data_IF_117412846373
#
_entry.id   IF_117412846373
#
_cell.length_a   1.000
_cell.length_b   1.000
_cell.length_c   1.000
_cell.angle_alpha   90.00
_cell.angle_beta   90.00
_cell.angle_gamma   90.00
#
_symmetry.space_group_name_H-M   'P 1'
#
loop_
_entity.id
_entity.type
_entity.pdbx_description
1 polymer ?
#
# COMPACT_ATOMS: atom_id res chain seq x y z
N UNK A 1 -28.08 65.50 -13.08
CA UNK A 1 -26.49 64.76 -13.25
C UNK A 1 -25.96 65.52 -14.66
N UNK A 2 -24.77 65.92 -14.17
CA UNK A 2 -24.44 66.72 -15.97
C UNK A 2 -23.61 65.05 -16.56
N UNK A 3 -23.74 65.72 -17.99
CA UNK A 3 -22.43 64.63 -18.87
C UNK A 3 -21.03 64.65 -18.04
N UNK A 4 -20.57 65.57 -17.17
CA UNK A 4 -19.22 64.96 -16.99
C UNK A 4 -19.58 64.27 -15.82
N UNK A 5 -20.40 64.31 -14.98
CA UNK A 5 -20.89 63.29 -13.83
C UNK A 5 -20.97 62.20 -14.37
N UNK A 6 -21.86 61.58 -15.15
CA UNK A 6 -22.17 60.61 -15.84
C UNK A 6 -20.74 59.96 -16.69
N UNK A 7 -19.91 60.42 -16.82
CA UNK A 7 -18.68 60.20 -17.56
C UNK A 7 -17.20 60.14 -16.13
N UNK A 8 -17.01 60.98 -15.40
CA UNK A 8 -16.83 60.36 -14.02
C UNK A 8 -17.01 58.86 -13.10
N UNK A 9 -18.35 58.85 -13.16
CA UNK A 9 -19.34 57.50 -12.72
C UNK A 9 -19.00 56.42 -13.93
N UNK A 10 -18.82 56.19 -15.35
CA UNK A 10 -18.92 55.28 -15.80
C UNK A 10 -17.09 54.67 -16.14
N UNK A 11 -16.03 55.84 -16.10
CA UNK A 11 -14.99 55.48 -15.33
C UNK A 11 -14.38 54.82 -14.40
N UNK A 12 -14.96 55.20 -13.14
CA UNK A 12 -14.81 54.73 -12.00
C UNK A 12 -15.39 53.02 -11.88
N UNK A 13 -16.43 53.06 -12.76
CA UNK A 13 -17.24 51.54 -13.16
C UNK A 13 -15.97 50.76 -13.90
N UNK A 14 -15.70 51.28 -14.52
CA UNK A 14 -14.11 50.53 -15.47
C UNK A 14 -13.38 50.04 -14.68
N UNK A 15 -12.64 50.64 -13.83
CA UNK A 15 -11.74 50.58 -13.28
C UNK A 15 -12.22 49.73 -12.09
N UNK A 16 -13.20 49.70 -11.11
CA UNK A 16 -13.69 49.29 -10.24
C UNK A 16 -13.65 47.51 -10.74
N UNK A 17 -14.40 47.52 -11.90
CA UNK A 17 -14.15 45.97 -12.55
C UNK A 17 -13.17 45.22 -12.51
N UNK A 18 -12.24 46.40 -13.68
CA UNK A 18 -10.85 45.54 -13.56
C UNK A 18 -10.03 45.28 -12.62
N UNK A 19 -10.16 45.93 -11.47
CA UNK A 19 -9.04 45.44 -10.35
C UNK A 19 -9.94 44.29 -9.65
N UNK A 20 -11.13 43.71 -9.73
CA UNK A 20 -12.05 42.69 -9.35
C UNK A 20 -11.74 41.76 -10.41
N UNK A 21 -11.81 41.85 -11.58
CA UNK A 21 -11.08 40.64 -12.16
C UNK A 21 -9.71 40.24 -11.78
N UNK A 22 -9.16 41.61 -12.08
CA UNK A 22 -7.37 40.86 -11.50
C UNK A 22 -7.19 40.05 -10.04
N UNK A 23 -7.75 40.39 -9.55
CA UNK A 23 -7.88 39.94 -7.66
C UNK A 23 -8.42 38.35 -7.94
N UNK A 24 -9.73 38.31 -9.03
CA UNK A 24 -9.93 37.35 -9.33
C UNK A 24 -8.80 35.85 -10.07
N UNK A 25 -8.39 36.45 -10.37
CA UNK A 25 -7.43 36.09 -11.20
C UNK A 25 -6.73 35.84 -10.87
N UNK A 26 -5.58 36.50 -9.95
CA UNK A 26 -4.55 35.89 -8.55
C UNK A 26 -5.14 35.44 -7.82
N UNK A 27 -6.22 35.41 -7.33
CA UNK A 27 -6.37 33.94 -6.72
C UNK A 27 -6.66 32.90 -7.12
N UNK A 28 -7.36 32.54 -8.23
CA UNK A 28 -7.08 31.16 -9.10
C UNK A 28 -6.10 30.88 -9.23
N UNK A 29 -5.25 32.16 -9.35
CA UNK A 29 -3.62 31.55 -9.98
C UNK A 29 -2.98 30.41 -8.49
N UNK A 30 -3.30 31.66 -7.34
CA UNK A 30 -2.62 30.98 -6.09
C UNK A 30 -3.30 29.88 -6.21
N UNK A 31 -4.37 29.39 -5.71
CA UNK A 31 -5.56 28.63 -5.50
C UNK A 31 -5.04 27.42 -6.56
N UNK A 32 -4.11 27.40 -7.77
CA UNK A 32 -3.81 26.49 -8.35
C UNK A 32 -2.61 26.15 -8.60
N UNK A 33 -1.52 26.98 -8.07
CA UNK A 33 -0.34 26.93 -7.66
C UNK A 33 -0.61 26.07 -6.37
N UNK A 34 -0.74 26.11 -5.05
CA UNK A 34 -1.18 25.93 -4.19
C UNK A 34 -1.45 24.21 -4.08
N UNK A 35 -2.28 23.70 -4.80
CA UNK A 35 -2.65 22.53 -5.41
C UNK A 35 -1.72 21.91 -5.80
N UNK A 36 -0.82 22.28 -6.90
CA UNK A 36 0.29 21.93 -7.71
C UNK A 36 1.30 21.37 -6.51
N UNK A 37 1.70 22.54 -5.60
CA UNK A 37 2.45 22.17 -4.63
C UNK A 37 2.14 21.09 -3.57
N UNK A 38 1.16 21.07 -3.31
CA UNK A 38 0.53 19.93 -1.93
C UNK A 38 0.89 18.46 -3.10
N UNK A 39 -0.22 18.41 -4.13
CA UNK A 39 0.26 17.08 -5.06
C UNK A 39 2.20 16.82 -5.22
N UNK A 40 2.80 18.01 -5.71
CA UNK A 40 4.38 17.23 -5.54
C UNK A 40 4.98 17.10 -4.36
N UNK A 41 4.47 17.75 -3.26
CA UNK A 41 4.38 17.01 -1.48
C UNK A 41 4.14 15.65 -1.77
N UNK A 42 2.57 15.41 -2.11
CA UNK A 42 2.62 13.75 -1.19
C UNK A 42 2.95 12.79 -2.67
N UNK A 43 3.50 13.50 -3.59
CA UNK A 43 4.12 12.24 -4.22
C UNK A 43 5.75 11.78 -4.10
N UNK A 44 6.42 13.24 -3.84
CA UNK A 44 7.66 12.94 -3.27
C UNK A 44 7.35 11.89 -1.77
N UNK A 45 6.55 12.33 -0.94
CA UNK A 45 6.59 11.70 0.33
C UNK A 45 5.77 10.08 0.21
N UNK A 46 5.09 9.83 -1.09
CA UNK A 46 4.78 8.29 -1.42
C UNK A 46 6.37 7.78 -2.27
N UNK A 47 7.11 8.64 -2.59
CA UNK A 47 8.20 8.12 -3.14
C UNK A 47 9.21 7.37 -2.14
N UNK A 48 9.54 8.26 -1.01
CA UNK A 48 10.16 7.53 0.05
C UNK A 48 9.68 7.18 0.72
N UNK A 49 8.81 6.95 0.98
CA UNK A 49 8.28 5.43 1.88
C UNK A 49 7.91 4.15 0.91
N UNK A 50 8.27 4.06 -0.64
CA UNK A 50 7.88 2.79 -0.74
C UNK A 50 9.52 2.76 -1.09
N UNK A 51 10.57 3.62 -1.04
CA UNK A 51 12.35 3.46 -1.06
C UNK A 51 12.48 2.82 0.40
N UNK A 52 11.73 2.99 1.50
CA UNK A 52 11.75 2.72 2.82
C UNK A 52 11.31 1.40 2.92
N UNK A 53 9.84 1.07 1.89
CA UNK A 53 9.34 -0.24 2.19
C UNK A 53 10.06 -1.53 1.94
N UNK A 54 10.86 -1.13 0.57
CA UNK A 54 11.54 -1.66 -0.24
C UNK A 54 13.15 -2.19 0.56
N UNK A 55 13.76 -1.25 1.27
CA UNK A 55 14.60 -1.20 2.04
C UNK A 55 14.38 -2.57 3.55
N UNK A 56 13.32 -2.08 4.10
CA UNK A 56 12.65 -2.87 5.02
C UNK A 56 12.62 -4.56 4.53
N UNK A 57 11.68 -4.72 3.61
CA UNK A 57 11.70 -6.07 3.40
C UNK A 57 13.13 -6.71 2.59
N UNK A 58 14.15 -6.06 1.85
CA UNK A 58 15.35 -6.52 1.64
C UNK A 58 15.51 -7.04 2.66
N UNK A 59 16.28 -5.76 3.81
CA UNK A 59 16.70 -6.41 5.33
C UNK A 59 15.85 -7.71 5.69
N UNK A 60 14.75 -7.41 5.94
CA UNK A 60 14.33 -8.59 6.74
C UNK A 60 14.70 -10.36 5.61
N UNK A 61 14.56 -9.82 4.22
CA UNK A 61 14.49 -11.33 3.66
C UNK A 61 16.00 -11.76 3.83
N UNK A 62 17.06 -10.73 3.86
CA UNK A 62 18.49 -11.38 4.27
C UNK A 62 18.78 -11.76 5.36
N UNK A 63 18.06 -11.47 6.75
CA UNK A 63 18.11 -11.55 7.80
C UNK A 63 17.21 -13.30 7.92
N UNK A 64 16.31 -13.31 7.18
CA UNK A 64 15.70 -14.66 7.40
C UNK A 64 15.99 -15.46 6.50
N UNK A 65 17.13 -15.09 5.89
CA UNK A 65 17.53 -15.92 4.11
C UNK A 65 16.15 -16.57 3.45
N UNK A 66 15.68 -15.62 3.47
CA UNK A 66 14.18 -15.74 2.68
C UNK A 66 14.76 -16.31 1.02
N UNK A 67 13.74 -17.15 0.37
CA UNK A 67 13.40 -16.95 -1.24
C UNK A 67 13.19 -15.60 -1.47
N UNK A 68 11.92 -15.08 -0.66
CA UNK A 68 10.79 -13.70 -1.06
C UNK A 68 10.35 -13.44 0.35
N UNK A 69 10.33 -11.96 0.17
CA UNK A 69 9.73 -11.51 1.14
C UNK A 69 8.76 -10.36 0.38
N UNK A 70 7.55 -10.28 0.25
CA UNK A 70 6.13 -9.75 -0.07
C UNK A 70 5.31 -8.63 1.11
N UNK A 71 4.91 -7.62 0.60
CA UNK A 71 3.99 -6.91 1.22
C UNK A 71 2.58 -6.58 0.33
N UNK A 72 1.86 -7.57 0.56
CA UNK A 72 0.30 -7.62 -0.10
C UNK A 72 -0.74 -6.74 1.13
N UNK A 73 -1.19 -5.78 -0.21
CA UNK A 73 -2.27 -5.02 0.20
C UNK A 73 -3.66 -5.70 -0.25
N UNK A 74 -4.86 -5.63 1.04
CA UNK A 74 -6.05 -5.72 0.68
C UNK A 74 -6.50 -3.98 0.20
N UNK A 75 -7.28 -4.40 -0.76
CA UNK A 75 -8.19 -3.39 -1.93
C UNK A 75 -9.37 -3.75 -2.31
N UNK A 76 -10.55 -2.58 -2.58
CA UNK A 76 -11.75 -2.93 -3.23
C UNK A 76 -11.44 -3.43 -4.41
N UNK A 77 -12.59 -4.17 -4.67
CA UNK A 77 -12.97 -4.74 -5.78
C UNK A 77 -14.29 -4.74 -6.44
N UNK A 78 -14.84 -3.84 -6.00
CA UNK A 78 -16.01 -3.59 -6.35
C UNK A 78 -16.78 -4.21 -5.16
N UNK A 79 -18.10 -4.54 -6.02
CA UNK A 79 -19.42 -5.30 -4.37
C UNK A 79 -20.18 -6.23 -5.64
N UNK A 80 -19.90 -7.31 -5.22
CA UNK A 80 -21.58 -8.68 -5.45
C UNK A 80 -22.41 -7.73 -5.89
N UNK A 81 -23.81 -8.72 -6.15
CA UNK A 81 -25.05 -8.25 -6.60
C UNK A 81 -25.58 -8.20 -5.88
N UNK A 82 -25.69 -8.67 -4.14
CA UNK A 82 -25.73 -8.44 -2.97
C UNK A 82 -25.59 -7.21 -2.34
N UNK A 83 -24.62 -6.41 -3.10
CA UNK A 83 -23.85 -5.28 -2.24
C UNK A 83 -22.63 -5.46 -1.71
N UNK A 84 -22.63 -6.88 -1.23
CA UNK A 84 -21.36 -7.13 -0.38
C UNK A 84 -19.80 -6.72 -0.94
N UNK A 85 -19.46 -6.43 -0.23
CA UNK A 85 -18.03 -5.69 -0.37
C UNK A 85 -16.66 -6.93 -1.28
N UNK A 86 -16.88 -6.77 -2.61
CA UNK A 86 -15.71 -7.73 -3.18
C UNK A 86 -14.05 -7.57 -3.18
N UNK A 87 -13.61 -7.73 -1.47
CA UNK A 87 -12.30 -7.89 -1.18
C UNK A 87 -10.79 -8.59 -2.25
N UNK A 88 -10.26 -7.53 -2.59
CA UNK A 88 -9.20 -8.32 -3.72
C UNK A 88 -7.72 -8.20 -2.92
N UNK A 89 -6.95 -8.82 -3.20
CA UNK A 89 -5.23 -8.34 -2.92
C UNK A 89 -4.35 -7.90 -4.00
N UNK A 90 -3.52 -7.42 -3.59
CA UNK A 90 -2.18 -7.33 -4.86
C UNK A 90 -0.83 -7.06 -3.63
N UNK A 91 0.09 -7.88 -4.40
CA UNK A 91 1.60 -7.43 -3.91
C UNK A 91 2.03 -6.49 -4.26
N UNK A 92 2.10 -5.82 -3.72
CA UNK A 92 2.20 -4.39 -3.96
C UNK A 92 4.02 -3.92 -3.42
N UNK A 93 4.69 -4.82 -2.83
CA UNK A 93 6.34 -4.63 -2.88
C UNK A 93 6.71 -6.20 -2.49
N UNK A 94 7.80 -6.69 -3.32
CA UNK A 94 8.68 -7.48 -2.90
C UNK A 94 10.16 -7.83 -3.20
N UNK A 95 11.06 -8.42 -2.59
CA UNK A 95 11.95 -8.72 -2.99
C UNK A 95 12.47 -10.16 -2.90
N UNK A 96 13.66 -10.65 -3.80
CA UNK A 96 13.44 -11.89 -3.99
C UNK A 96 14.56 -12.55 -3.94
N UNK A 97 15.41 -13.29 -3.85
CA UNK A 97 17.11 -13.89 -4.27
C UNK A 97 17.27 -14.34 -5.60
N UNK A 98 18.42 -13.95 -6.32
CA UNK A 98 18.62 -14.62 -7.99
C UNK A 98 18.37 -15.44 -8.11
N UNK A 99 18.00 -16.52 -7.18
CA UNK A 99 18.25 -17.85 -7.84
C UNK A 99 16.46 -18.19 -7.42
N UNK A 100 15.89 -17.08 -7.56
CA UNK A 100 13.93 -17.33 -7.44
C UNK A 100 13.50 -16.18 -8.68
N UNK A 101 12.05 -16.50 -8.45
CA UNK A 101 11.45 -14.85 -9.92
C UNK A 101 10.60 -13.92 -8.92
N UNK A 102 10.05 -13.18 -9.25
CA UNK A 102 9.17 -12.56 -9.21
C UNK A 102 7.43 -13.33 -9.04
N UNK A 103 7.01 -13.48 -8.11
CA UNK A 103 5.58 -13.71 -7.61
C UNK A 103 4.66 -12.64 -7.72
N UNK A 104 4.88 -11.31 -8.17
CA UNK A 104 4.41 -10.18 -7.96
C UNK A 104 3.41 -9.82 -9.09
N UNK A 105 3.39 -10.32 -10.28
CA UNK A 105 2.31 -10.36 -11.30
C UNK A 105 1.22 -11.14 -10.97
N UNK A 106 1.44 -12.22 -10.51
CA UNK A 106 0.55 -13.59 -10.51
C UNK A 106 -0.59 -13.21 -9.52
N UNK A 107 -0.37 -12.20 -8.79
CA UNK A 107 -1.37 -12.03 -7.32
C UNK A 107 -1.86 -10.41 -7.49
N UNK A 108 -1.68 -9.83 -8.60
CA UNK A 108 -2.42 -8.62 -8.72
C UNK A 108 -3.72 -8.65 -9.25
N UNK A 109 -4.99 -7.98 -8.61
CA UNK A 109 -6.17 -7.56 -8.45
C UNK A 109 -6.75 -9.37 -8.04
N UNK A 110 -6.18 -9.67 -7.01
CA UNK A 110 -6.64 -11.45 -6.94
C UNK A 110 -7.86 -11.37 -5.64
N UNK A 111 -8.64 -12.22 -5.87
CA UNK A 111 -9.92 -11.97 -4.97
C UNK A 111 -9.62 -12.60 -4.08
N UNK A 112 -9.64 -12.22 -2.45
CA UNK A 112 -9.00 -12.51 -0.98
C UNK A 112 -9.60 -14.02 -0.85
N UNK A 113 -11.02 -14.42 -1.71
CA UNK A 113 -11.95 -15.46 -1.16
C UNK A 113 -10.90 -16.71 -1.91
N UNK A 114 -10.60 -16.86 -3.18
CA UNK A 114 -9.80 -17.63 -3.90
C UNK A 114 -8.40 -18.18 -2.88
N UNK A 115 -7.80 -17.62 -1.61
CA UNK A 115 -7.30 -17.83 -0.48
C UNK A 115 -7.60 -17.74 0.62
N UNK A 116 -8.50 -18.84 0.70
CA UNK A 116 -9.18 -18.57 2.20
C UNK A 116 -8.22 -19.02 3.36
N UNK A 117 -7.43 -20.15 2.86
CA UNK A 117 -6.27 -20.77 3.77
C UNK A 117 -5.55 -19.46 4.03
N UNK A 118 -5.12 -18.89 3.64
CA UNK A 118 -4.16 -17.70 3.89
C UNK A 118 -4.83 -16.90 5.38
N UNK A 119 -5.90 -16.31 5.08
CA UNK A 119 -7.27 -15.13 5.41
C UNK A 119 -7.60 -15.84 7.04
N UNK A 120 -7.98 -17.20 7.23
CA UNK A 120 -7.76 -18.29 8.43
C UNK A 120 -6.39 -18.00 8.94
N UNK A 121 -5.25 -17.82 8.61
CA UNK A 121 -4.18 -18.26 9.12
C UNK A 121 -3.65 -17.12 9.41
N UNK A 122 -3.72 -15.75 8.98
CA UNK A 122 -3.73 -14.29 9.01
C UNK A 122 -4.40 -14.40 10.62
N UNK A 123 -5.82 -14.42 10.60
CA UNK A 123 -6.55 -14.20 11.61
C UNK A 123 -6.09 -14.77 13.04
N UNK A 124 -5.29 -15.93 12.92
CA UNK A 124 -4.56 -16.51 14.09
C UNK A 124 -3.32 -15.17 14.77
N UNK A 125 -3.30 -14.78 13.80
CA UNK A 125 -1.93 -13.40 14.22
C UNK A 125 -0.95 -14.34 14.98
N UNK A 126 0.04 -15.07 14.22
CA UNK A 126 0.59 -16.06 15.06
C UNK A 126 2.01 -15.96 13.91
N UNK A 127 3.01 -15.65 13.91
CA UNK A 127 4.35 -15.17 13.25
C UNK A 127 5.25 -16.27 13.15
N UNK A 128 4.26 -17.73 13.13
CA UNK A 128 4.99 -18.67 13.13
C UNK A 128 5.46 -19.62 11.76
N UNK A 129 6.76 -20.13 11.58
CA UNK A 129 6.93 -20.72 9.93
C UNK A 129 6.01 -21.64 10.35
N UNK A 130 5.48 -22.08 8.67
CA UNK A 130 3.88 -22.84 8.66
C UNK A 130 4.55 -23.87 6.85
N UNK A 131 4.23 -24.87 6.85
CA UNK A 131 4.41 -25.35 5.38
C UNK A 131 2.71 -24.78 5.13
N UNK A 132 2.70 -24.29 3.68
CA UNK A 132 1.61 -24.12 3.02
C UNK A 132 1.13 -24.92 2.84
N UNK A 133 1.49 -26.36 3.04
CA UNK A 133 0.58 -27.44 1.99
C UNK A 133 -0.35 -28.43 3.57
N UNK A 134 -0.05 -28.13 4.44
CA UNK A 134 -0.93 -28.67 5.28
C UNK A 134 -2.29 -29.49 5.18
N UNK A 135 -2.93 -28.97 4.18
CA UNK A 135 -4.37 -29.70 4.15
C UNK A 135 -4.40 -29.20 2.25
N UNK A 136 -5.52 -30.69 2.17
CA UNK A 136 -6.20 -30.20 1.06
C UNK A 136 -5.88 -29.82 -0.15
N UNK A 137 -6.03 -29.77 -1.18
CA UNK A 137 -6.01 -29.22 -2.79
C UNK A 137 -6.62 -28.15 -2.94
N UNK A 138 -5.75 -26.66 -2.83
CA UNK A 138 -6.71 -25.54 -2.27
C UNK A 138 -5.72 -24.59 -3.41
N UNK A 139 -6.47 -23.32 -3.44
CA UNK A 139 -5.49 -22.30 -4.49
C UNK A 139 -3.73 -22.13 -3.71
N UNK A 140 -4.81 -22.02 -2.71
CA UNK A 140 -3.19 -21.41 -1.28
C UNK A 140 -1.89 -22.30 -1.83
N UNK A 141 -2.15 -23.59 -1.82
CA UNK A 141 -1.37 -24.69 -1.92
C UNK A 141 -0.59 -24.76 -3.46
N UNK A 142 -1.54 -25.01 -4.49
CA UNK A 142 -1.71 -25.03 -5.91
C UNK A 142 0.15 -23.61 -6.40
N UNK A 143 -0.64 -22.22 -5.31
CA UNK A 143 -0.04 -21.12 -6.11
C UNK A 143 1.69 -21.46 -5.59
N UNK A 144 1.79 -21.82 -3.76
CA UNK A 144 3.15 -22.15 -3.48
C UNK A 144 3.94 -23.02 -3.56
N UNK A 145 3.19 -24.26 -4.33
CA UNK A 145 3.99 -25.16 -5.09
C UNK A 145 4.36 -25.08 -6.40
N UNK A 146 3.34 -23.98 -7.11
CA UNK A 146 3.79 -23.82 -8.34
C UNK A 146 5.26 -23.08 -8.49
N UNK A 147 4.99 -22.31 -7.32
CA UNK A 147 6.21 -21.12 -7.24
C UNK A 147 7.60 -21.71 -6.37
N UNK A 148 7.53 -22.90 -5.88
CA UNK A 148 9.01 -23.41 -5.10
C UNK A 148 8.72 -23.35 -3.62
N UNK A 149 8.12 -22.85 -3.23
CA UNK A 149 7.62 -22.60 -2.04
C UNK A 149 7.33 -23.23 -0.62
N UNK A 150 7.96 -24.23 -0.44
CA UNK A 150 7.70 -24.87 0.85
C UNK A 150 7.55 -24.24 2.27
N UNK A 151 7.93 -23.10 2.75
CA UNK A 151 7.73 -22.80 3.67
C UNK A 151 7.45 -20.90 3.61
N UNK A 152 5.92 -20.78 4.74
CA UNK A 152 5.75 -19.50 4.48
C UNK A 152 5.75 -19.26 6.36
N UNK A 153 6.07 -17.48 6.66
CA UNK A 153 4.89 -16.52 7.51
C UNK A 153 4.38 -15.48 7.36
N UNK A 154 3.79 -15.33 7.87
CA UNK A 154 2.56 -13.77 7.48
C UNK A 154 2.49 -13.24 8.66
N UNK A 155 2.17 -12.22 8.60
CA UNK A 155 2.49 -11.27 9.09
C UNK A 155 1.71 -10.09 9.58
N UNK A 156 0.29 -10.20 10.53
CA UNK A 156 -0.96 -9.49 9.62
C UNK A 156 -0.41 -7.93 9.43
N UNK A 157 -0.92 -7.04 8.71
CA UNK A 157 -0.65 -5.29 9.04
C UNK A 157 -2.24 -4.87 9.46
N UNK A 158 -2.21 -4.50 10.32
CA UNK A 158 -3.65 -3.71 10.56
C UNK A 158 -3.64 -2.10 10.79
N UNK A 159 -4.69 -1.84 10.47
CA UNK A 159 -5.32 -0.13 10.20
C UNK A 159 -4.70 0.57 11.12
N UNK A 160 -4.83 1.74 11.15
CA UNK A 160 -3.94 2.89 12.59
C UNK A 160 -5.57 2.81 13.39
N UNK A 161 -6.29 2.60 13.24
CA UNK A 161 -7.44 2.73 13.94
C UNK A 161 -8.86 1.25 13.93
N UNK A 162 -8.21 0.74 13.58
CA UNK A 162 -9.32 -0.63 13.42
C UNK A 162 -8.12 -2.11 13.91
N UNK A 163 -9.08 -3.13 14.35
CA UNK A 163 -8.63 -4.34 14.20
C UNK A 163 -8.61 -5.28 13.08
N UNK A 164 -9.21 -4.42 12.04
CA UNK A 164 -9.39 -4.83 10.74
C UNK A 164 -7.65 -5.28 10.00
N UNK A 165 -7.58 -6.12 9.46
CA UNK A 165 -6.54 -6.53 8.43
C UNK A 165 -6.55 -5.89 7.47
N UNK A 166 -5.19 -4.84 6.79
CA UNK A 166 -5.22 -4.10 5.99
C UNK A 166 -4.48 -4.88 4.76
N UNK A 167 -3.84 -5.62 5.02
CA UNK A 167 -2.36 -6.54 3.62
C UNK A 167 -1.85 -7.63 5.21
N UNK A 168 -0.83 -7.96 4.93
CA UNK A 168 0.44 -8.60 5.37
C UNK A 168 1.60 -8.97 4.64
N UNK A 169 2.97 -9.08 5.69
CA UNK A 169 4.07 -9.05 4.96
C UNK A 169 3.96 -10.84 4.97
N UNK A 170 4.02 -11.02 3.91
CA UNK A 170 4.50 -12.98 3.47
C UNK A 170 6.39 -12.77 3.21
N UNK A 171 6.50 -14.02 4.29
CA UNK A 171 8.35 -14.40 3.96
C UNK A 171 8.18 -15.68 3.61
N UNK A 172 8.69 -15.57 2.56
CA UNK A 172 8.94 -17.43 1.80
C UNK A 172 10.01 -18.02 1.75
N UNK A 173 9.93 -19.30 1.45
CA UNK A 173 10.84 -20.19 1.68
C UNK A 173 11.09 -21.22 0.81
N UNK A 174 11.93 -21.41 -0.15
CA UNK A 174 11.83 -22.56 -0.53
C UNK A 174 12.25 -24.15 -0.18
N UNK A 175 13.18 -23.63 1.24
CA UNK A 175 13.68 -24.91 2.40
C UNK A 175 13.16 -24.45 3.22
N UNK A 176 12.32 -24.89 4.21
CA UNK A 176 12.07 -24.60 5.50
C UNK A 176 13.01 -24.25 6.85
N UNK A 177 13.43 -23.08 6.90
CA UNK A 177 14.75 -23.14 7.97
C UNK A 177 14.19 -24.23 9.22
N UNK A 178 15.91 -24.54 9.52
CA UNK A 178 15.63 -25.17 10.52
C UNK A 178 15.66 -24.85 11.85
N UNK A 179 15.75 -23.50 12.13
CA UNK A 179 15.90 -22.53 13.02
C UNK A 179 15.83 -21.50 12.33
N UNK A 180 15.35 -19.95 13.15
CA UNK A 180 15.46 -18.47 13.19
C UNK A 180 16.17 -18.01 14.23
N UNK A 181 17.05 -18.01 14.30
CA UNK A 181 18.11 -16.84 15.61
C UNK A 181 16.76 -16.33 16.54
N UNK A 182 16.90 -15.68 17.54
CA UNK A 182 15.81 -14.78 18.59
C UNK A 182 15.88 -13.40 17.50
N UNK A 183 17.41 -12.97 17.46
CA UNK A 183 17.44 -11.63 16.95
C UNK A 183 16.32 -11.26 15.65
N UNK A 184 16.61 -12.28 14.41
CA UNK A 184 15.41 -12.00 13.52
C UNK A 184 14.00 -12.18 13.59
N UNK A 185 14.09 -13.19 14.97
CA UNK A 185 12.51 -13.48 15.59
C UNK A 185 11.93 -12.01 15.70
N UNK A 186 12.68 -11.08 16.55
CA UNK A 186 12.48 -9.83 17.01
C UNK A 186 12.32 -9.06 15.96
N UNK A 187 13.11 -9.12 15.25
CA UNK A 187 13.22 -7.99 13.55
C UNK A 187 11.63 -7.88 13.25
N UNK A 188 11.06 -9.23 12.96
CA UNK A 188 10.00 -9.70 12.28
C UNK A 188 8.83 -8.23 12.57
N UNK A 189 8.55 -8.55 14.12
CA UNK A 189 7.48 -7.55 14.53
C UNK A 189 7.69 -6.22 13.99
N UNK A 190 9.24 -5.48 14.15
CA UNK A 190 9.28 -4.07 14.06
C UNK A 190 9.26 -3.98 12.80
N UNK A 191 9.88 -4.52 11.96
CA UNK A 191 10.01 -4.27 10.59
C UNK A 191 7.99 -4.26 9.97
N UNK A 192 7.22 -5.02 10.48
CA UNK A 192 5.75 -5.07 9.93
C UNK A 192 5.61 -3.72 10.65
N UNK A 193 5.69 -3.38 11.54
CA UNK A 193 4.92 -2.01 12.35
C UNK A 193 5.47 -0.98 11.57
N UNK A 194 7.18 -0.96 11.31
CA UNK A 194 7.29 0.22 10.04
C UNK A 194 6.50 0.27 9.40
N UNK A 195 6.35 -0.79 8.23
CA UNK A 195 5.99 -1.09 7.04
C UNK A 195 4.35 -0.63 7.08
N UNK A 196 4.04 -1.13 8.70
CA UNK A 196 2.65 -0.47 8.38
C UNK A 196 1.97 1.22 8.91
N UNK A 197 3.30 1.71 9.41
CA UNK A 197 3.36 3.13 9.87
C UNK A 197 3.27 3.69 8.45
N UNK A 198 4.13 3.31 7.26
CA UNK A 198 4.77 3.45 5.98
C UNK A 198 3.18 3.45 5.15
N UNK A 199 3.12 2.68 5.00
CA UNK A 199 1.73 2.41 4.39
C UNK A 199 0.60 3.56 4.70
N UNK A 200 0.90 3.88 6.13
CA UNK A 200 -0.58 4.62 6.49
C UNK A 200 -0.16 6.05 6.30
N UNK A 201 0.87 6.46 6.83
CA UNK A 201 1.42 7.86 6.21
C UNK A 201 1.46 8.54 5.16
N UNK A 202 1.28 7.52 3.90
CA UNK A 202 1.49 7.62 2.34
C UNK A 202 -0.10 7.87 1.67
N UNK A 203 -1.21 7.95 2.41
CA UNK A 203 -2.58 7.91 2.24
C UNK A 203 -3.03 9.70 2.23
#
# INVERSE_FOLDING_TARGET
>A
MSAIELKEFYELGIASATILNGLTIAILKYKKAKKVHIAIKKESEFSISNIEIWKLITDLRIATDAARVSVVQFHNGGKFMDGTSMRKMSITHQTYDSSTWSTAALMQDTLVTRFIELTSLLQQNCPSIRSPITHTECNTKRFYTMNNTNAISLLPIYGEASLLIHGYICVEWEKAPKSISEKTIAMIPSARDNIAMLIHSSK
#
